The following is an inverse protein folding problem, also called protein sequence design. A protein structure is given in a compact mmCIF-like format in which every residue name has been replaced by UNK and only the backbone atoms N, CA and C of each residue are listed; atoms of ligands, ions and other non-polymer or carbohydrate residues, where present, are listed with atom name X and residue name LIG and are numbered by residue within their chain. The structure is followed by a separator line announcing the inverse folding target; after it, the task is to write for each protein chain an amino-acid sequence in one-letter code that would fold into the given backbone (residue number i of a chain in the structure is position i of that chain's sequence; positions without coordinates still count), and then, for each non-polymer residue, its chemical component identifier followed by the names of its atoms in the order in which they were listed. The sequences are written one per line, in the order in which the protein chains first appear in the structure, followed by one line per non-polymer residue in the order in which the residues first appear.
data_IF_484148339635
#
_entry.id   IF_484148339635
#
_cell.length_a   1.000
_cell.length_b   1.000
_cell.length_c   1.000
_cell.angle_alpha   90.00
_cell.angle_beta   90.00
_cell.angle_gamma   90.00
#
_symmetry.space_group_name_H-M   'P 1'
#
loop_
_entity.id
_entity.type
_entity.pdbx_description
1 polymer ?
#
# COMPACT_ATOMS: atom_id res chain seq x y z
N UNK A 1 -3.94 -19.19 2.90
CA UNK A 1 -2.71 -18.51 1.92
C UNK A 1 -1.95 -17.80 2.38
N UNK A 2 -0.56 -17.42 1.60
CA UNK A 2 -0.05 -16.28 1.56
C UNK A 2 -0.24 -15.65 0.62
N UNK A 3 -0.20 -14.38 0.63
CA UNK A 3 -0.48 -13.26 -0.38
C UNK A 3 0.12 -12.29 -0.76
N UNK A 4 0.98 -11.87 -1.75
CA UNK A 4 1.72 -10.89 -1.54
C UNK A 4 1.27 -9.53 -1.97
N UNK A 5 1.20 -8.57 -1.34
CA UNK A 5 0.55 -7.08 -1.51
C UNK A 5 1.90 -6.16 -2.16
N UNK A 6 1.51 -6.31 -3.44
CA UNK A 6 2.49 -5.14 -4.14
C UNK A 6 2.01 -3.72 -3.95
N UNK A 7 2.75 -2.72 -3.65
CA UNK A 7 2.16 -0.99 -3.71
C UNK A 7 3.18 -0.58 -4.06
N UNK A 8 3.20 1.14 -4.12
CA UNK A 8 3.89 2.16 -4.33
C UNK A 8 3.13 3.49 -2.98
N UNK A 9 3.69 3.65 -2.03
CA UNK A 9 3.08 4.77 -0.88
C UNK A 9 3.66 6.19 -1.41
N UNK A 10 2.35 6.84 -1.37
CA UNK A 10 2.15 8.26 -1.79
C UNK A 10 3.01 8.94 -0.57
N UNK A 11 3.13 8.23 0.38
CA UNK A 11 3.44 8.85 1.25
C UNK A 11 5.00 9.06 1.87
N UNK A 12 5.81 7.87 0.81
CA UNK A 12 7.00 7.97 0.90
C UNK A 12 7.69 8.54 -0.05
N UNK A 13 6.98 8.37 -1.09
CA UNK A 13 7.29 9.69 -2.17
C UNK A 13 7.25 11.29 -1.89
N UNK A 14 6.39 11.57 -1.38
CA UNK A 14 6.07 12.80 -0.17
C UNK A 14 7.43 13.02 0.68
N UNK A 15 8.17 11.92 1.40
CA UNK A 15 8.69 12.33 2.23
C UNK A 15 10.51 12.30 1.78
N UNK A 16 10.20 11.92 0.21
CA UNK A 16 11.35 12.06 -0.62
C UNK A 16 11.37 13.74 -1.23
N UNK A 17 10.53 14.20 -1.14
CA UNK A 17 10.16 15.78 -1.61
C UNK A 17 9.58 16.29 -2.74
N UNK A 18 8.99 15.16 -3.45
CA UNK A 18 7.97 15.03 -4.83
C UNK A 18 6.23 15.62 -4.26
N UNK A 19 5.98 16.20 -5.20
CA UNK A 19 4.60 17.10 -4.77
C UNK A 19 3.49 16.54 -5.23
N UNK A 20 2.69 16.47 -4.37
CA UNK A 20 0.94 15.96 -4.28
C UNK A 20 1.04 15.69 -5.85
N UNK A 21 1.08 16.52 -6.82
CA UNK A 21 0.96 16.18 -8.42
C UNK A 21 1.44 15.28 -8.86
N UNK A 22 2.80 15.22 -8.60
CA UNK A 22 3.60 13.90 -8.81
C UNK A 22 3.34 12.51 -8.32
N UNK A 23 3.18 12.65 -7.40
CA UNK A 23 2.50 11.46 -6.48
C UNK A 23 1.28 11.02 -6.62
N UNK A 24 0.24 11.44 -7.61
CA UNK A 24 -0.97 11.61 -7.25
C UNK A 24 -1.57 10.25 -8.23
N UNK A 25 -0.53 9.66 -8.53
CA UNK A 25 -0.57 7.98 -8.79
C UNK A 25 -0.69 7.06 -7.93
N UNK A 26 0.10 7.57 -6.79
CA UNK A 26 1.09 6.57 -5.84
C UNK A 26 -0.31 5.99 -4.51
N UNK A 27 0.24 4.84 -3.95
CA UNK A 27 -1.06 4.40 -3.31
C UNK A 27 -1.48 5.40 -1.87
N UNK A 28 -2.09 5.12 -1.39
CA UNK A 28 -2.64 5.62 0.16
C UNK A 28 -2.19 4.54 1.23
N UNK A 29 -1.81 5.09 2.17
CA UNK A 29 -1.86 4.23 2.92
C UNK A 29 -3.06 3.59 3.97
N UNK A 30 -4.36 3.87 4.26
CA UNK A 30 -5.27 3.71 4.29
C UNK A 30 -6.07 2.77 3.29
N UNK A 31 -5.52 2.46 1.94
CA UNK A 31 -6.05 1.86 1.21
C UNK A 31 -5.24 -0.14 0.90
N UNK A 32 -4.27 0.27 1.49
CA UNK A 32 -3.12 -1.07 1.62
C UNK A 32 -4.06 -1.27 2.75
N UNK A 33 -4.32 -0.89 4.06
CA UNK A 33 -4.23 -1.27 5.42
C UNK A 33 -5.57 -1.71 5.16
N UNK A 34 -6.85 -1.58 4.56
CA UNK A 34 -8.29 -1.59 3.89
C UNK A 34 -8.01 -3.13 2.91
N UNK A 35 -7.30 -3.27 2.27
CA UNK A 35 -7.07 -4.64 1.44
C UNK A 35 -6.74 -5.70 1.83
N UNK A 36 -5.89 -5.07 2.93
CA UNK A 36 -4.76 -6.27 3.58
C UNK A 36 -5.33 -6.76 5.01
N UNK A 37 -6.67 -5.57 5.84
CA UNK A 37 -7.07 -6.11 6.44
C UNK A 37 -8.34 -6.90 5.86
N UNK A 38 -9.21 -6.69 4.47
CA UNK A 38 -10.31 -7.67 3.78
C UNK A 38 -9.59 -8.96 3.35
N UNK A 39 -8.66 -9.11 3.33
CA UNK A 39 -7.60 -10.52 2.96
C UNK A 39 -7.53 -11.25 4.52
N UNK A 40 -6.97 -10.74 5.03
CA UNK A 40 -6.83 -11.17 6.63
C UNK A 40 -8.11 -11.79 7.27
N UNK A 41 -9.31 -11.07 6.92
CA UNK A 41 -10.40 -11.37 7.37
C UNK A 41 -11.04 -12.55 6.46
N UNK A 42 -10.51 -12.96 5.18
CA UNK A 42 -11.12 -13.91 4.74
C UNK A 42 -10.04 -14.97 5.11
N UNK A 43 -9.26 -14.76 6.26
CA UNK A 43 -8.47 -16.23 6.43
C UNK A 43 -7.59 -16.60 5.90
N UNK A 44 -6.82 -15.16 5.13
CA UNK A 44 -5.17 -15.57 4.33
C UNK A 44 -4.55 -14.71 5.69
N UNK A 45 -3.02 -15.02 4.91
CA UNK A 45 -1.95 -14.13 5.39
C UNK A 45 -1.51 -13.01 4.33
N UNK A 46 -0.86 -11.98 4.38
CA UNK A 46 -0.31 -10.87 3.57
C UNK A 46 0.78 -10.42 4.00
N UNK A 47 1.55 -10.62 2.83
CA UNK A 47 3.18 -10.21 2.93
C UNK A 47 2.91 -9.16 2.17
N UNK A 48 3.66 -7.54 2.77
CA UNK A 48 3.69 -6.46 1.94
C UNK A 48 4.74 -6.06 1.23
N UNK A 49 5.28 -6.11 0.03
CA UNK A 49 6.10 -5.97 -0.91
C UNK A 49 5.97 -4.61 -1.57
N UNK A 50 6.86 -3.99 -1.06
CA UNK A 50 6.86 -2.36 -2.13
C UNK A 50 7.14 -1.49 -0.58
N UNK A 51 7.51 -0.22 -1.43
CA UNK A 51 7.94 1.14 -0.65
C UNK A 51 6.82 1.55 -0.27
#
# INVERSE_FOLDING_TARGET
MIIGLTYDLRSDYLKQGYTLEETAEFDKESTIEGIEQAIQNAGHQTERIGH
#
